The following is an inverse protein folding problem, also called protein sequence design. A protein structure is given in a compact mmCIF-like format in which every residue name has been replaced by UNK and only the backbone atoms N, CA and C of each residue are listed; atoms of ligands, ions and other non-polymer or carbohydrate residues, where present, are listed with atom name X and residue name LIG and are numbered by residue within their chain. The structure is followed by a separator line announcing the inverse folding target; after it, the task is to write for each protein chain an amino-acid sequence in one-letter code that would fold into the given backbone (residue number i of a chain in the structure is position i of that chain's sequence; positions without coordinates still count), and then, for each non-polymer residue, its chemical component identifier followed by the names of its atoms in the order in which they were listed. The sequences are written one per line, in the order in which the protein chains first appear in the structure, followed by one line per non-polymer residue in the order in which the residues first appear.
data_IF_023981866043
#
_entry.id   IF_023981866043
#
_cell.length_a   1.000
_cell.length_b   1.000
_cell.length_c   1.000
_cell.angle_alpha   90.00
_cell.angle_beta   90.00
_cell.angle_gamma   90.00
#
_symmetry.space_group_name_H-M   'P 1'
#
loop_
_entity.id
_entity.type
_entity.pdbx_description
1 polymer ?
#
# COMPACT_ATOMS: atom_id res chain seq x y z
N UNK A 1 12.92 11.57 9.66
CA UNK A 1 11.99 10.57 9.07
C UNK A 1 11.97 9.89 8.06
N UNK A 2 11.42 11.06 7.27
CA UNK A 2 10.96 10.70 5.60
C UNK A 2 12.39 9.88 4.67
N UNK A 3 13.08 10.18 4.86
CA UNK A 3 14.42 9.63 4.33
C UNK A 3 14.87 8.07 5.00
N UNK A 4 14.16 7.80 5.68
CA UNK A 4 13.68 5.93 5.61
C UNK A 4 13.04 5.41 5.18
N UNK A 5 11.76 5.89 4.20
CA UNK A 5 10.59 5.75 3.79
C UNK A 5 11.53 5.12 2.55
N UNK A 6 11.36 4.00 2.08
CA UNK A 6 11.99 3.65 0.83
C UNK A 6 11.22 4.94 -0.46
N UNK A 7 9.68 5.06 -0.63
CA UNK A 7 8.95 5.95 -1.24
C UNK A 7 8.94 7.77 -1.41
N UNK A 8 10.09 7.57 0.35
CA UNK A 8 10.92 9.02 0.56
C UNK A 8 9.58 9.91 0.19
N UNK A 9 8.10 9.71 0.87
CA UNK A 9 6.93 10.02 0.99
C UNK A 9 6.33 10.11 2.14
N UNK A 10 5.93 10.45 3.28
CA UNK A 10 4.59 10.56 4.34
C UNK A 10 3.40 9.70 3.78
N UNK A 11 2.94 8.82 4.06
CA UNK A 11 1.69 8.22 3.93
C UNK A 11 0.78 8.86 4.32
N UNK A 12 -0.64 9.14 3.67
CA UNK A 12 -1.89 9.96 4.51
C UNK A 12 -2.87 8.94 4.63
N UNK A 13 -4.12 9.28 5.41
CA UNK A 13 -4.78 8.21 5.44
C UNK A 13 -5.50 7.99 4.25
N UNK A 14 -5.64 9.02 3.08
CA UNK A 14 -6.08 8.51 1.77
C UNK A 14 -5.51 7.79 0.92
N UNK A 15 -3.99 7.85 1.32
CA UNK A 15 -3.45 6.65 0.48
C UNK A 15 -3.95 5.06 0.68
N UNK A 16 -4.37 4.69 1.98
CA UNK A 16 -5.08 3.90 2.34
C UNK A 16 -6.39 3.59 1.95
N UNK A 17 -6.93 4.63 1.94
CA UNK A 17 -8.57 4.51 1.12
C UNK A 17 -8.58 4.39 0.11
N UNK A 18 -7.62 4.68 -0.50
CA UNK A 18 -7.83 4.57 -2.19
C UNK A 18 -7.48 2.58 -2.60
N UNK A 19 -6.85 1.87 -1.93
CA UNK A 19 -6.85 0.56 -1.83
C UNK A 19 -7.73 0.28 -1.25
N UNK A 20 -8.47 0.03 -0.29
CA UNK A 20 -10.12 -0.30 -0.15
C UNK A 20 -11.18 0.08 -0.85
N UNK A 21 -11.03 0.96 -1.49
CA UNK A 21 -11.79 1.79 -2.73
C UNK A 21 -11.21 0.59 -3.77
N UNK A 22 -10.08 0.00 -4.61
CA UNK A 22 -9.84 -0.83 -5.29
C UNK A 22 -10.35 -2.24 -4.95
N UNK A 23 -10.04 -2.40 -3.90
CA UNK A 23 -10.39 -3.86 -3.22
C UNK A 23 -12.06 -3.84 -3.25
N UNK A 24 -13.10 -2.82 -3.23
CA UNK A 24 -14.39 -2.89 -3.46
C UNK A 24 -14.89 -2.63 -4.68
N UNK A 25 -13.63 -2.56 -5.83
CA UNK A 25 -14.41 -2.55 -6.93
C UNK A 25 -14.54 -4.04 -7.68
N UNK A 26 -15.86 -3.96 -8.19
CA UNK A 26 -16.04 -5.74 -8.55
C UNK A 26 -15.52 -5.78 -9.52
N UNK A 27 -15.05 -5.02 -10.62
CA UNK A 27 -14.52 -5.20 -11.78
C UNK A 27 -12.86 -4.83 -11.79
N UNK A 28 -12.62 -4.04 -10.58
CA UNK A 28 -11.01 -3.92 -11.15
C UNK A 28 -10.20 -5.34 -9.56
N UNK A 29 -11.01 -5.46 -8.86
CA UNK A 29 -10.92 -6.45 -8.08
C UNK A 29 -11.02 -7.85 -7.82
N UNK A 30 -11.63 -8.41 -9.09
CA UNK A 30 -12.49 -9.56 -9.19
C UNK A 30 -11.52 -10.71 -9.17
N UNK A 31 -10.66 -10.75 -9.60
CA UNK A 31 -9.17 -11.79 -9.55
C UNK A 31 -8.54 -11.68 -7.93
N UNK A 32 -8.70 -10.55 -7.59
CA UNK A 32 -7.77 -10.47 -6.01
C UNK A 32 -8.56 -11.13 -4.79
N UNK A 33 -8.12 -12.18 -4.60
CA UNK A 33 -8.90 -12.91 -3.39
C UNK A 33 -7.81 -13.73 -2.36
N UNK A 34 -7.97 -13.63 -1.22
CA UNK A 34 -7.06 -14.37 -0.01
C UNK A 34 -5.49 -13.90 0.10
N UNK A 35 -5.27 -12.59 -0.54
CA UNK A 35 -3.64 -11.70 -0.80
C UNK A 35 -3.83 -10.37 0.69
N UNK A 36 -2.91 -10.08 0.91
CA UNK A 36 -2.40 -9.05 1.98
C UNK A 36 -2.19 -8.18 0.72
N UNK A 37 -2.65 -7.22 1.06
CA UNK A 37 -1.51 -5.66 0.05
C UNK A 37 -1.43 -4.68 1.09
N UNK A 38 -0.02 -4.70 1.19
CA UNK A 38 1.02 -3.65 1.87
C UNK A 38 0.52 -2.42 1.52
N UNK A 39 0.30 -1.18 2.47
CA UNK A 39 0.35 -0.01 1.76
C UNK A 39 1.14 0.88 3.30
N UNK A 40 2.54 0.58 2.49
CA UNK A 40 3.15 0.95 3.59
C UNK A 40 5.09 2.03 3.25
N UNK A 41 4.88 2.64 2.18
CA UNK A 41 5.49 3.07 1.14
C UNK A 41 6.90 2.05 0.83
N UNK A 42 6.61 0.92 1.03
CA UNK A 42 7.85 -0.16 0.85
C UNK A 42 8.60 -0.70 2.25
N UNK A 43 8.04 -0.15 2.74
CA UNK A 43 9.10 -0.23 4.35
C UNK A 43 9.39 -2.21 4.58
N UNK A 44 8.36 -2.69 4.43
CA UNK A 44 8.40 -4.20 4.45
C UNK A 44 9.66 -4.83 3.66
N UNK A 45 10.08 -4.32 2.82
CA UNK A 45 10.87 -4.74 2.01
C UNK A 45 11.96 -3.84 1.91
N UNK A 46 12.67 -2.93 3.06
CA UNK A 46 13.01 -1.70 3.05
C UNK A 46 14.79 -2.44 2.86
N UNK A 47 15.90 -2.49 1.94
CA UNK A 47 16.78 -3.36 1.86
C UNK A 47 17.81 -2.91 3.50
N UNK A 48 18.36 -3.33 4.40
CA UNK A 48 19.10 -3.73 5.62
C UNK A 48 17.79 -3.11 6.80
N UNK A 49 16.93 -3.43 6.92
CA UNK A 49 16.01 -3.30 7.59
C UNK A 49 16.81 -4.56 9.13
#
# INVERSE_FOLDING_TARGET
MINKIPLKKMGSVEDFAKAVVYLSDNDAANFVKGTEILIDGGMILRPNM
#
